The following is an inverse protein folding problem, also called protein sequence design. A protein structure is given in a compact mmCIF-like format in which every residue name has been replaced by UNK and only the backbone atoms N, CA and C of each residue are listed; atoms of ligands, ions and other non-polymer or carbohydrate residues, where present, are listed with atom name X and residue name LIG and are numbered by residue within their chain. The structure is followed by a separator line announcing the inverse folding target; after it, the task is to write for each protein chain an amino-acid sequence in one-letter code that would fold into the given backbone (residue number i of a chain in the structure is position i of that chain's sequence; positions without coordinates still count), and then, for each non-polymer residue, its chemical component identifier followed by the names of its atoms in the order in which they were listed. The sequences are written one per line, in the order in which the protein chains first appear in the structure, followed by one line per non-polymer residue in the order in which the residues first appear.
data_IF_612916485067
#
_entry.id   IF_612916485067
#
_cell.length_a   1.000
_cell.length_b   1.000
_cell.length_c   1.000
_cell.angle_alpha   90.00
_cell.angle_beta   90.00
_cell.angle_gamma   90.00
#
_symmetry.space_group_name_H-M   'P 1'
#
loop_
_entity.id
_entity.type
_entity.pdbx_description
1 polymer ?
#
# COMPACT_ATOMS: atom_id res chain seq x y z
N UNK A 1 -1.87 -11.21 -16.66
CA UNK A 1 -1.62 -10.31 -15.64
C UNK A 1 -2.88 -9.95 -14.73
N UNK A 2 -3.98 -9.57 -15.37
CA UNK A 2 -4.90 -9.36 -14.18
C UNK A 2 -5.38 -10.19 -13.32
N UNK A 3 -5.24 -11.52 -13.21
CA UNK A 3 -5.26 -12.12 -12.83
C UNK A 3 -4.29 -12.49 -11.85
N UNK A 4 -3.14 -12.39 -11.69
CA UNK A 4 -1.80 -11.59 -11.11
C UNK A 4 -2.40 -10.47 -9.48
N UNK A 5 -3.05 -9.37 -10.06
CA UNK A 5 -3.31 -8.49 -9.05
C UNK A 5 -4.62 -8.76 -8.37
N UNK A 6 -5.39 -9.59 -9.62
CA UNK A 6 -6.39 -9.65 -8.33
C UNK A 6 -6.46 -11.00 -7.10
N UNK A 7 -5.67 -11.86 -7.64
CA UNK A 7 -4.84 -12.87 -6.39
C UNK A 7 -4.39 -11.71 -5.83
N UNK A 8 -3.73 -11.20 -6.16
CA UNK A 8 -3.01 -10.32 -4.50
C UNK A 8 -3.47 -9.21 -3.86
N UNK A 9 -4.65 -8.86 -4.59
CA UNK A 9 -5.66 -7.99 -4.05
C UNK A 9 -6.69 -8.51 -3.03
N UNK A 10 -7.12 -9.98 -3.38
CA UNK A 10 -7.92 -10.74 -2.77
C UNK A 10 -7.39 -11.39 -1.47
N UNK A 11 -6.04 -12.19 -1.80
CA UNK A 11 -5.41 -12.16 -0.07
C UNK A 11 -5.43 -11.16 0.34
N UNK A 12 -4.73 -9.59 -0.02
CA UNK A 12 -4.70 -8.30 0.90
C UNK A 12 -6.15 -8.19 1.79
N UNK A 13 -7.33 -8.11 1.03
CA UNK A 13 -8.17 -7.85 1.54
C UNK A 13 -9.12 -9.26 2.39
N UNK A 14 -9.06 -10.07 2.08
CA UNK A 14 -8.80 -11.39 2.80
C UNK A 14 -8.44 -11.26 4.30
N UNK A 15 -6.66 -11.07 4.26
CA UNK A 15 -5.82 -10.90 6.05
C UNK A 15 -5.90 -9.89 6.19
N UNK A 16 -6.70 -8.61 5.36
CA UNK A 16 -7.12 -6.74 6.47
C UNK A 16 -8.09 -7.06 7.10
N UNK A 17 -9.03 -8.11 6.48
CA UNK A 17 -10.17 -8.32 6.99
C UNK A 17 -10.19 -9.19 8.78
N UNK A 18 -9.56 -10.26 8.63
CA UNK A 18 -8.64 -11.14 9.80
C UNK A 18 -7.71 -10.37 10.77
N UNK A 19 -7.46 -9.24 10.17
CA UNK A 19 -6.32 -8.47 11.20
C UNK A 19 -7.41 -7.48 11.99
N UNK A 20 -8.00 -6.93 11.38
CA UNK A 20 -8.92 -5.80 11.57
C UNK A 20 -10.20 -6.59 12.50
N UNK A 21 -10.49 -7.99 12.13
CA UNK A 21 -11.11 -8.35 13.30
C UNK A 21 -11.33 -8.93 14.51
N UNK A 22 -9.80 -8.96 14.94
CA UNK A 22 -9.07 -8.82 16.14
C UNK A 22 -9.38 -7.89 17.18
N UNK A 23 -9.58 -6.72 16.38
CA UNK A 23 -10.16 -5.50 17.47
C UNK A 23 -8.86 -5.38 18.23
N UNK A 24 -7.82 -5.02 17.75
CA UNK A 24 -6.45 -4.31 18.64
C UNK A 24 -6.33 -3.08 18.50
N UNK A 25 -6.03 -2.95 19.12
CA UNK A 25 -6.60 -0.84 19.76
C UNK A 25 -4.83 -0.94 19.25
N UNK A 26 -3.40 -1.71 19.10
CA UNK A 26 -2.31 -1.00 18.52
C UNK A 26 -2.14 -1.09 16.69
N UNK A 27 -2.95 -2.33 16.90
CA UNK A 27 -2.85 -3.05 15.42
C UNK A 27 -3.73 -2.15 14.95
N UNK A 28 -4.76 -1.26 14.91
CA UNK A 28 -5.50 -0.16 14.29
C UNK A 28 -5.50 0.82 14.38
N UNK A 29 -3.96 1.32 15.06
CA UNK A 29 -3.67 2.66 14.92
C UNK A 29 -2.35 2.50 14.14
N UNK A 30 -1.44 1.59 14.10
CA UNK A 30 -1.01 1.48 13.01
C UNK A 30 -1.38 1.38 11.85
N UNK A 31 -2.28 0.80 11.06
CA UNK A 31 -3.16 1.01 9.89
C UNK A 31 -3.72 1.81 9.89
N UNK A 32 -4.22 2.85 10.79
CA UNK A 32 -4.78 4.49 10.41
C UNK A 32 -3.24 5.22 10.23
N UNK A 33 -2.28 4.67 11.09
CA UNK A 33 -1.05 5.54 10.71
C UNK A 33 -0.72 5.45 8.93
N UNK A 34 -0.60 4.06 9.13
CA UNK A 34 0.24 3.68 7.59
C UNK A 34 -0.98 4.39 6.64
N UNK A 35 -1.76 4.11 6.28
CA UNK A 35 -3.11 4.76 6.01
C UNK A 35 -2.73 6.73 5.42
N UNK A 36 -3.05 6.96 6.77
CA UNK A 36 -2.61 8.52 6.90
C UNK A 36 -1.43 9.16 6.46
N UNK A 37 -0.32 8.16 6.49
CA UNK A 37 0.50 9.28 5.74
C UNK A 37 1.03 9.00 4.39
N UNK A 38 -0.04 8.19 3.70
CA UNK A 38 0.25 8.72 2.06
C UNK A 38 -0.97 9.39 1.44
N UNK A 39 -1.95 10.08 2.46
CA UNK A 39 -2.70 11.19 1.95
C UNK A 39 -1.85 12.51 1.57
N UNK A 40 -2.76 13.50 1.11
CA UNK A 40 -2.28 14.70 0.32
C UNK A 40 -1.70 15.72 1.45
N UNK A 41 -0.65 16.41 1.33
CA UNK A 41 -0.25 17.48 2.31
C UNK A 41 0.70 18.55 1.70
N UNK A 42 1.60 18.90 2.52
CA UNK A 42 2.69 19.41 1.74
C UNK A 42 3.72 18.67 0.69
N UNK A 43 3.30 17.37 0.39
CA UNK A 43 3.52 16.40 -0.48
C UNK A 43 2.02 15.87 -1.29
N UNK A 44 1.92 15.38 -2.21
CA UNK A 44 1.03 14.82 -3.08
C UNK A 44 0.79 13.27 -2.60
N UNK A 45 -0.14 12.61 -2.37
CA UNK A 45 -0.05 11.01 -2.42
C UNK A 45 0.99 10.35 -3.69
N UNK A 46 0.80 11.32 -4.60
CA UNK A 46 1.55 11.00 -6.03
C UNK A 46 3.04 10.37 -5.71
N UNK A 47 3.50 11.72 -4.78
CA UNK A 47 4.51 12.02 -4.50
C UNK A 47 5.08 10.06 -3.47
N UNK A 48 4.18 11.06 -2.43
CA UNK A 48 4.35 9.67 -1.20
C UNK A 48 3.82 8.18 -1.60
N UNK A 49 3.47 7.89 -2.93
CA UNK A 49 3.35 6.35 -3.57
C UNK A 49 4.69 6.26 -3.86
N UNK A 50 5.68 6.67 -4.76
CA UNK A 50 6.65 6.87 -5.20
C UNK A 50 7.44 6.90 -4.36
N UNK A 51 7.65 7.21 -2.66
CA UNK A 51 8.48 7.45 -2.05
C UNK A 51 8.22 5.69 -0.96
N UNK A 52 6.91 5.30 -0.88
CA UNK A 52 6.36 4.27 -0.78
C UNK A 52 7.13 2.83 -1.53
N UNK A 53 7.14 3.02 -3.03
CA UNK A 53 7.43 1.98 -3.75
C UNK A 53 8.88 2.17 -3.58
N UNK A 54 9.79 3.27 -3.31
CA UNK A 54 11.65 2.99 -2.93
C UNK A 54 11.86 2.92 -1.72
N UNK A 55 10.81 2.94 -0.92
CA UNK A 55 11.33 2.00 0.58
C UNK A 55 11.41 0.84 1.01
N UNK A 56 10.33 0.63 -0.25
CA UNK A 56 9.52 -0.66 0.01
C UNK A 56 10.63 -1.54 -1.07
N UNK A 57 11.67 -1.31 -2.03
CA UNK A 57 12.37 -1.55 -2.79
C UNK A 57 13.18 -1.74 -2.11
N UNK A 58 14.02 -1.10 -1.15
CA UNK A 58 15.27 -1.14 -0.58
C UNK A 58 15.02 -1.88 0.68
N UNK A 59 13.99 -2.45 1.14
CA UNK A 59 13.41 -3.54 2.48
C UNK A 59 13.39 -4.71 1.83
N UNK A 60 13.43 -5.08 0.34
CA UNK A 60 13.06 -5.91 -0.36
C UNK A 60 12.11 -6.49 -0.05
N UNK A 61 10.62 -5.56 0.07
CA UNK A 61 9.24 -6.50 0.69
C UNK A 61 8.29 -6.44 -0.36
N UNK A 62 8.23 -7.97 -1.16
CA UNK A 62 7.48 -7.63 -2.54
C UNK A 62 6.33 -7.57 -2.33
N UNK A 63 5.13 -7.83 -1.43
CA UNK A 63 4.04 -7.56 -1.13
C UNK A 63 3.69 -5.81 -1.16
N UNK A 64 4.74 -5.09 -0.49
CA UNK A 64 4.95 -3.58 -0.40
C UNK A 64 5.21 -3.04 -1.67
N UNK A 65 6.00 -3.84 -2.75
CA UNK A 65 6.37 -3.10 -3.90
C UNK A 65 5.25 -3.30 -4.67
N UNK A 66 4.54 -4.18 -4.91
CA UNK A 66 3.33 -4.28 -5.56
C UNK A 66 1.96 -3.46 -5.21
N UNK A 67 2.19 -3.42 -4.00
CA UNK A 67 1.10 -2.70 -3.36
C UNK A 67 1.16 -1.34 -3.94
N UNK A 68 2.44 -0.43 -3.56
CA UNK A 68 2.91 0.75 -4.30
C UNK A 68 3.16 1.37 -5.97
N UNK A 69 3.37 0.30 -6.15
CA UNK A 69 3.80 -0.12 -7.72
C UNK A 69 2.42 0.00 -8.58
N UNK A 70 1.21 -0.63 -7.30
CA UNK A 70 -0.94 -0.28 -7.86
C UNK A 70 -0.58 1.01 -8.02
N UNK A 71 -0.50 1.12 -6.92
CA UNK A 71 -1.09 2.91 -6.48
C UNK A 71 -0.25 4.07 -7.20
N UNK A 72 1.04 3.95 -7.85
CA UNK A 72 1.77 4.70 -8.67
C UNK A 72 0.56 4.37 -9.69
N UNK A 73 0.36 2.83 -10.18
CA UNK A 73 -0.48 3.37 -11.61
C UNK A 73 -1.66 3.92 -11.47
N UNK A 74 -2.22 3.65 -10.40
CA UNK A 74 -3.56 4.34 -10.66
C UNK A 74 -3.62 5.77 -10.16
N UNK A 75 -2.08 6.48 -9.81
CA UNK A 75 -2.37 7.80 -9.87
C UNK A 75 -1.80 8.60 -11.10
N UNK A 76 -1.50 7.42 -11.73
CA UNK A 76 -0.66 7.91 -13.69
C UNK A 76 0.75 8.01 -13.37
N UNK A 77 1.60 7.70 -12.59
CA UNK A 77 3.15 7.62 -12.35
C UNK A 77 3.02 6.46 -13.49
N UNK A 78 4.40 7.38 -14.71
CA UNK A 78 5.09 6.69 -15.72
C UNK A 78 5.96 6.15 -15.77
N UNK A 79 6.51 5.11 -16.56
CA UNK A 79 7.50 4.57 -16.14
C UNK A 79 8.62 4.96 -15.90
N UNK A 80 8.90 6.28 -17.15
CA UNK A 80 10.22 6.77 -16.87
C UNK A 80 10.10 7.75 -15.24
#
# INVERSE_FOLDING_TARGET
MSELIQQFNDYRSRMNEQILAQNNKVINRLFNLDTNTYADGALSSRTKEMLGLVASMVLRCDDCIKYHLGKCKEQGVSTE
#
